data_IF_850160201692
#
_entry.id   IF_850160201692
#
_cell.length_a   1.000
_cell.length_b   1.000
_cell.length_c   1.000
_cell.angle_alpha   90.00
_cell.angle_beta   90.00
_cell.angle_gamma   90.00
#
_symmetry.space_group_name_H-M   'P 1'
#
loop_
_entity.id
_entity.type
_entity.pdbx_description
1 polymer ?
#
# COMPACT_ATOMS: atom_id res chain seq x y z
N UNK A 1 -21.91 76.63 -82.60
CA UNK A 1 -20.59 75.97 -83.12
C UNK A 1 -19.75 75.31 -81.99
N UNK A 2 -19.52 74.24 -82.48
CA UNK A 2 -18.68 73.21 -81.32
C UNK A 2 -19.13 73.03 -80.54
N UNK A 3 -18.74 71.50 -80.22
CA UNK A 3 -19.04 71.31 -78.84
C UNK A 3 -17.61 70.63 -78.38
N UNK A 4 -17.42 70.68 -77.07
CA UNK A 4 -16.60 69.85 -76.39
C UNK A 4 -17.40 69.19 -74.81
N UNK A 5 -16.53 67.46 -75.49
CA UNK A 5 -16.93 66.79 -74.42
C UNK A 5 -15.90 66.73 -73.44
N UNK A 6 -16.57 67.02 -71.90
CA UNK A 6 -15.73 66.92 -70.50
C UNK A 6 -16.37 65.45 -69.85
N UNK A 7 -14.99 64.59 -70.60
CA UNK A 7 -15.05 62.88 -69.68
C UNK A 7 -14.78 63.19 -68.04
N UNK A 8 -15.92 63.00 -67.52
CA UNK A 8 -15.76 62.87 -66.18
C UNK A 8 -14.78 61.50 -65.62
N UNK A 9 -13.49 62.03 -64.95
CA UNK A 9 -13.01 61.16 -64.50
C UNK A 9 -13.55 60.51 -63.06
N UNK A 10 -14.07 59.67 -62.57
CA UNK A 10 -14.19 58.73 -61.45
C UNK A 10 -13.37 58.25 -60.98
N UNK A 11 -12.88 58.85 -59.74
CA UNK A 11 -11.94 58.10 -59.00
C UNK A 11 -12.53 57.32 -58.22
N UNK A 12 -12.85 56.24 -58.72
CA UNK A 12 -13.29 55.22 -57.18
C UNK A 12 -12.31 54.53 -56.77
N UNK A 13 -12.36 55.38 -55.58
CA UNK A 13 -11.67 54.84 -54.22
C UNK A 13 -11.99 53.65 -53.66
N UNK A 14 -11.83 52.49 -54.16
CA UNK A 14 -11.81 51.55 -53.50
C UNK A 14 -11.45 50.94 -52.12
N UNK A 15 -11.85 51.14 -50.90
CA UNK A 15 -11.48 50.76 -50.14
C UNK A 15 -11.14 49.26 -49.43
N UNK A 16 -10.22 48.69 -49.86
CA UNK A 16 -10.36 46.85 -49.29
C UNK A 16 -10.15 47.04 -48.36
N UNK A 17 -11.21 46.74 -47.46
CA UNK A 17 -11.53 46.29 -46.10
C UNK A 17 -11.11 44.84 -46.06
N UNK A 18 -9.68 45.08 -45.63
CA UNK A 18 -8.68 43.44 -44.89
C UNK A 18 -9.34 43.35 -43.93
N UNK A 19 -10.58 42.39 -44.34
CA UNK A 19 -10.58 41.33 -42.41
C UNK A 19 -9.63 40.74 -42.39
N UNK A 20 -8.47 41.63 -41.16
CA UNK A 20 -7.66 40.67 -40.73
C UNK A 20 -8.96 39.16 -39.83
N UNK A 21 -9.10 38.17 -40.21
CA UNK A 21 -9.10 36.92 -39.58
C UNK A 21 -8.43 36.22 -38.85
N UNK A 22 -8.25 36.61 -37.66
CA UNK A 22 -7.40 36.16 -36.64
C UNK A 22 -7.77 34.78 -36.60
N UNK A 23 -7.21 34.05 -37.20
CA UNK A 23 -7.55 32.72 -36.77
C UNK A 23 -7.25 32.20 -35.56
N UNK A 24 -8.35 32.42 -34.61
CA UNK A 24 -8.24 31.98 -32.99
C UNK A 24 -7.69 30.59 -33.57
N UNK A 25 -6.35 30.40 -33.28
CA UNK A 25 -5.65 28.80 -32.93
C UNK A 25 -6.69 28.24 -31.98
N UNK A 26 -7.36 27.36 -31.95
CA UNK A 26 -8.21 26.42 -31.01
C UNK A 26 -7.34 26.02 -29.65
N UNK A 27 -7.62 27.06 -28.96
CA UNK A 27 -7.35 26.82 -27.58
C UNK A 27 -6.92 25.48 -27.03
N UNK A 28 -5.86 25.23 -27.56
CA UNK A 28 -5.34 23.83 -26.86
C UNK A 28 -5.83 23.69 -25.52
N UNK A 29 -7.06 22.82 -25.03
CA UNK A 29 -7.32 22.80 -23.99
C UNK A 29 -6.70 21.81 -23.30
N UNK A 30 -5.56 22.52 -22.03
CA UNK A 30 -5.09 22.11 -21.67
C UNK A 30 -5.09 20.60 -21.36
N UNK A 31 -5.01 19.19 -21.93
CA UNK A 31 -5.49 17.75 -21.29
C UNK A 31 -5.47 17.88 -20.01
N UNK A 32 -6.95 17.73 -19.38
CA UNK A 32 -6.87 17.91 -18.08
C UNK A 32 -5.93 16.50 -17.53
N UNK A 33 -5.19 17.26 -15.66
CA UNK A 33 -4.48 16.02 -15.37
C UNK A 33 -5.44 14.72 -15.29
N UNK A 34 -5.00 13.51 -15.61
CA UNK A 34 -5.90 12.07 -15.82
C UNK A 34 -5.66 11.69 -14.53
N UNK A 35 -6.33 11.62 -13.71
CA UNK A 35 -6.30 10.99 -12.53
C UNK A 35 -7.02 9.94 -12.27
N UNK A 36 -5.62 8.61 -11.74
CA UNK A 36 -6.02 7.28 -11.11
C UNK A 36 -5.91 7.35 -10.21
N UNK A 37 -6.80 5.64 -9.26
CA UNK A 37 -6.87 5.14 -8.27
C UNK A 37 -6.39 3.86 -8.42
N UNK A 38 -6.02 3.60 -7.68
CA UNK A 38 -5.10 2.23 -7.26
C UNK A 38 -5.37 1.77 -5.65
N UNK A 39 -6.03 0.47 -5.68
CA UNK A 39 -6.02 -0.23 -4.42
C UNK A 39 -4.80 -0.68 -3.84
N UNK A 40 -4.21 -0.24 -3.33
CA UNK A 40 -2.74 -1.35 -2.95
C UNK A 40 -3.20 -2.32 -1.79
N UNK A 41 -4.03 -2.39 -1.14
CA UNK A 41 -4.82 -3.67 -0.34
C UNK A 41 -4.57 -5.15 -1.83
N UNK A 42 -5.22 -4.66 -2.64
CA UNK A 42 -5.05 -6.05 -3.99
C UNK A 42 -3.95 -6.26 -4.24
N UNK A 43 -2.48 -6.19 -3.68
CA UNK A 43 -1.47 -6.42 -4.19
C UNK A 43 -0.92 -7.73 -3.84
N UNK A 44 -1.73 -7.72 -2.35
CA UNK A 44 -1.12 -9.09 -1.52
C UNK A 44 -2.27 -10.24 -2.18
N UNK A 45 -3.51 -10.12 -2.92
CA UNK A 45 -4.35 -11.10 -3.24
C UNK A 45 -3.15 -12.35 -3.71
N UNK A 46 -3.63 -13.83 -3.01
CA UNK A 46 -3.33 -14.28 -3.70
C UNK A 46 -3.41 -15.27 -5.42
N UNK A 47 -4.76 -14.61 -5.78
CA UNK A 47 -5.33 -15.49 -6.88
C UNK A 47 -4.80 -14.29 -8.30
N UNK A 48 -4.87 -12.85 -7.40
CA UNK A 48 -5.13 -11.75 -8.61
C UNK A 48 -4.37 -10.76 -8.31
N UNK A 49 -3.22 -10.55 -7.26
CA UNK A 49 -2.33 -9.92 -6.62
C UNK A 49 -1.20 -9.78 -7.52
N UNK A 50 -0.15 -9.04 -6.95
CA UNK A 50 1.54 -9.01 -7.61
C UNK A 50 2.14 -10.24 -7.04
N UNK A 51 2.33 -10.85 -7.96
CA UNK A 51 2.73 -12.54 -7.62
C UNK A 51 4.31 -12.23 -7.11
N UNK A 52 5.56 -11.08 -7.56
CA UNK A 52 6.44 -11.27 -6.62
C UNK A 52 6.48 -10.36 -5.12
N UNK A 53 5.01 -9.69 -4.60
CA UNK A 53 4.78 -9.32 -3.71
C UNK A 53 4.08 -10.74 -2.72
N UNK A 54 3.33 -10.94 -3.18
CA UNK A 54 2.61 -12.24 -2.58
C UNK A 54 3.47 -13.64 -2.16
N UNK A 55 4.42 -13.23 -3.25
CA UNK A 55 6.00 -14.63 -2.53
C UNK A 55 6.48 -14.12 -1.98
N UNK A 56 7.14 -12.70 -1.86
CA UNK A 56 7.43 -12.05 -0.65
C UNK A 56 7.03 -12.24 0.72
N UNK A 57 5.91 -12.09 0.90
CA UNK A 57 4.97 -11.91 2.11
C UNK A 57 4.69 -13.19 2.62
N UNK A 58 4.67 -14.28 1.66
CA UNK A 58 4.63 -15.95 1.81
C UNK A 58 5.69 -16.69 2.08
N UNK A 59 7.18 -15.62 1.65
CA UNK A 59 8.13 -16.60 1.92
C UNK A 59 8.44 -15.63 3.65
N UNK A 60 8.14 -14.39 3.98
CA UNK A 60 7.97 -14.04 5.69
C UNK A 60 7.34 -14.87 6.65
N UNK A 61 5.83 -14.75 6.06
CA UNK A 61 5.25 -15.97 6.54
C UNK A 61 5.68 -17.30 6.95
N UNK A 62 6.26 -18.23 5.82
CA UNK A 62 6.93 -19.30 6.60
C UNK A 62 8.25 -18.96 7.05
N UNK A 63 8.75 -17.95 7.07
CA UNK A 63 10.29 -17.67 8.21
C UNK A 63 9.91 -17.78 9.48
N UNK A 64 8.86 -17.06 9.99
CA UNK A 64 7.88 -16.62 10.78
C UNK A 64 7.43 -17.71 11.48
N UNK A 65 6.61 -18.36 10.84
CA UNK A 65 5.60 -19.75 11.08
C UNK A 65 6.04 -20.58 12.57
N UNK A 66 7.16 -20.77 12.80
CA UNK A 66 7.79 -21.72 13.76
C UNK A 66 7.75 -20.73 14.99
N UNK A 67 7.98 -19.50 15.11
CA UNK A 67 8.27 -18.44 16.16
C UNK A 67 6.78 -18.41 16.81
N UNK A 68 5.92 -18.10 16.22
CA UNK A 68 4.67 -18.22 16.43
C UNK A 68 3.79 -19.13 16.86
N UNK A 69 4.11 -20.04 16.50
CA UNK A 69 4.35 -21.66 17.15
C UNK A 69 4.13 -21.50 18.25
N UNK A 70 6.15 -21.81 18.35
CA UNK A 70 6.57 -21.44 19.86
C UNK A 70 6.04 -20.41 20.55
N UNK A 71 5.72 -19.40 20.36
CA UNK A 71 5.26 -18.35 21.65
C UNK A 71 3.79 -18.86 21.53
N UNK A 72 2.96 -19.36 20.85
CA UNK A 72 1.98 -19.49 21.28
C UNK A 72 1.57 -21.01 22.44
N UNK A 73 2.86 -21.94 22.20
CA UNK A 73 2.57 -22.56 22.96
C UNK A 73 3.25 -22.59 23.88
N UNK A 74 4.45 -21.29 24.48
CA UNK A 74 4.68 -20.91 25.73
C UNK A 74 3.31 -20.18 26.50
N UNK A 75 2.53 -19.21 25.64
CA UNK A 75 1.44 -19.00 26.16
C UNK A 75 0.24 -19.52 26.83
N UNK A 76 0.41 -20.57 26.26
CA UNK A 76 -0.70 -22.10 26.28
C UNK A 76 -0.24 -22.50 27.72
N UNK A 77 0.84 -22.57 27.93
CA UNK A 77 1.35 -23.24 29.05
C UNK A 77 1.55 -22.31 30.18
N UNK A 78 1.57 -20.99 30.30
CA UNK A 78 1.52 -20.47 30.91
C UNK A 78 0.33 -19.93 31.68
N UNK A 79 -0.86 -19.71 30.69
CA UNK A 79 -2.32 -19.72 31.21
C UNK A 79 -2.90 -20.80 31.57
N UNK A 80 -1.99 -22.11 31.79
CA UNK A 80 -2.39 -23.69 31.94
C UNK A 80 -2.02 -23.54 33.65
N UNK A 81 -0.68 -23.33 33.18
CA UNK A 81 -0.08 -22.66 35.05
C UNK A 81 -0.67 -21.71 35.83
N UNK A 82 -0.66 -20.66 35.71
CA UNK A 82 -1.75 -19.48 35.80
C UNK A 82 -3.34 -20.42 36.61
N UNK A 83 -4.05 -21.20 35.80
CA UNK A 83 -5.12 -21.99 36.29
C UNK A 83 -4.94 -22.96 37.13
N UNK A 84 -3.79 -23.49 37.57
CA UNK A 84 -3.17 -24.75 38.81
C UNK A 84 -2.83 -23.47 39.38
N UNK A 85 -2.15 -22.62 39.60
CA UNK A 85 -1.96 -21.84 40.75
C UNK A 85 -3.08 -21.26 41.31
N UNK A 86 -4.34 -20.53 40.87
CA UNK A 86 -5.34 -20.41 40.89
C UNK A 86 -6.29 -21.61 41.73
N UNK A 87 -6.66 -22.56 41.15
CA UNK A 87 -6.43 -23.60 42.04
C UNK A 87 -5.98 -24.22 43.68
N UNK A 88 -4.48 -23.98 43.19
CA UNK A 88 -4.02 -24.41 44.58
C UNK A 88 -4.53 -22.89 45.44
N UNK A 89 -4.65 -21.84 45.00
CA UNK A 89 -4.99 -20.95 46.18
C UNK A 89 -6.53 -20.76 46.76
N UNK A 90 -7.26 -21.45 45.80
CA UNK A 90 -8.66 -21.10 45.89
C UNK A 90 -8.79 -22.41 47.54
N UNK A 91 -8.29 -23.54 46.83
CA UNK A 91 -8.05 -24.36 47.71
C UNK A 91 -7.59 -24.48 49.27
N UNK A 92 -6.44 -23.29 49.06
CA UNK A 92 -5.76 -22.90 50.37
C UNK A 92 -6.88 -21.97 51.32
N UNK A 93 -7.47 -21.36 50.59
CA UNK A 93 -8.59 -20.30 51.20
C UNK A 93 -10.24 -20.81 51.74
N UNK A 94 -10.23 -22.35 51.03
CA UNK A 94 -11.04 -23.15 51.45
C UNK A 94 -11.78 -23.07 52.53
N UNK A 95 -12.92 -22.96 53.51
CA UNK A 95 -13.51 -23.41 54.51
C UNK A 95 -12.82 -24.46 55.10
N UNK A 96 -12.59 -25.78 54.60
CA UNK A 96 -11.28 -26.94 54.98
C UNK A 96 -10.85 -26.96 54.18
N UNK A 97 -9.19 -26.19 54.55
CA UNK A 97 -7.99 -26.55 53.93
C UNK A 97 -7.68 -27.59 53.69
N UNK A 98 -7.39 -27.69 52.30
CA UNK A 98 -6.62 -29.02 52.12
C UNK A 98 -5.08 -29.19 51.90
N UNK A 99 -4.11 -29.69 52.85
CA UNK A 99 -2.95 -29.56 52.57
C UNK A 99 -2.08 -29.72 51.33
N UNK A 100 -1.67 -28.12 51.29
CA UNK A 100 -0.54 -28.20 49.86
C UNK A 100 0.77 -28.42 50.14
N UNK A 101 1.06 -28.93 49.19
CA UNK A 101 2.51 -28.66 49.24
C UNK A 101 3.29 -27.58 48.54
N UNK A 102 3.99 -26.43 49.93
CA UNK A 102 4.18 -25.34 49.43
C UNK A 102 5.57 -25.25 48.34
N UNK A 103 6.58 -26.60 48.31
CA UNK A 103 7.87 -26.52 47.65
C UNK A 103 6.82 -26.99 45.93
N UNK A 104 6.01 -27.46 46.14
CA UNK A 104 5.30 -27.61 44.81
C UNK A 104 4.86 -26.11 44.25
N UNK A 105 3.88 -25.81 45.21
CA UNK A 105 3.35 -23.99 44.82
C UNK A 105 4.48 -23.17 44.72
N UNK A 106 5.12 -23.26 44.97
CA UNK A 106 6.72 -21.94 44.94
C UNK A 106 7.46 -22.21 43.68
N UNK A 107 7.92 -23.49 43.43
CA UNK A 107 8.22 -24.06 42.27
C UNK A 107 7.16 -23.60 41.12
N UNK A 108 5.73 -23.68 40.87
CA UNK A 108 4.86 -23.10 39.75
C UNK A 108 4.84 -21.69 39.71
N UNK A 109 5.15 -20.94 41.01
CA UNK A 109 5.38 -19.25 40.22
C UNK A 109 6.50 -19.12 40.04
N UNK A 110 7.11 -19.92 40.15
CA UNK A 110 8.75 -19.61 39.78
C UNK A 110 8.59 -19.73 38.16
N UNK A 111 7.79 -20.74 38.08
CA UNK A 111 7.86 -21.36 36.59
C UNK A 111 7.08 -20.14 35.91
N UNK A 112 6.05 -20.24 36.64
CA UNK A 112 5.00 -19.08 35.98
C UNK A 112 5.52 -17.55 35.23
N UNK A 113 6.37 -16.71 36.17
CA UNK A 113 7.12 -15.77 36.29
C UNK A 113 8.33 -15.94 34.74
N UNK A 114 9.06 -17.23 35.25
CA UNK A 114 10.08 -17.10 34.29
C UNK A 114 9.71 -17.67 32.95
N UNK A 115 8.24 -18.23 32.96
CA UNK A 115 7.54 -18.12 31.13
C UNK A 115 6.91 -16.41 30.42
N UNK A 116 6.58 -15.70 31.83
CA UNK A 116 6.36 -14.39 31.32
C UNK A 116 7.21 -14.00 30.41
N UNK A 117 8.00 -13.81 31.66
CA UNK A 117 9.20 -12.87 31.28
C UNK A 117 10.23 -13.72 29.52
N UNK A 118 9.98 -14.98 29.36
CA UNK A 118 10.60 -15.43 28.03
C UNK A 118 9.87 -15.51 27.16
N UNK A 119 7.94 -15.43 27.51
CA UNK A 119 7.06 -14.99 26.26
C UNK A 119 7.32 -13.48 25.64
N UNK A 120 7.40 -12.56 27.03
CA UNK A 120 7.95 -11.66 26.26
C UNK A 120 8.87 -10.85 25.44
N UNK A 121 10.43 -11.46 26.23
CA UNK A 121 11.51 -11.26 25.24
C UNK A 121 11.58 -11.98 23.80
N UNK A 122 10.59 -13.25 23.71
CA UNK A 122 10.36 -13.85 22.45
C UNK A 122 9.38 -12.81 21.55
N UNK A 123 8.75 -12.29 22.13
CA UNK A 123 7.89 -11.41 21.23
C UNK A 123 8.22 -10.01 20.89
N UNK A 124 9.73 -9.56 22.03
CA UNK A 124 10.50 -8.05 21.37
C UNK A 124 11.50 -8.62 20.63
N UNK A 125 11.95 -9.83 20.45
CA UNK A 125 13.08 -10.27 19.67
C UNK A 125 12.40 -10.70 18.14
N UNK A 126 11.37 -11.33 18.17
CA UNK A 126 10.53 -11.74 16.89
C UNK A 126 9.98 -10.40 16.77
N UNK A 127 9.32 -9.53 17.02
CA UNK A 127 9.04 -8.42 15.89
C UNK A 127 10.25 -7.53 15.54
N UNK A 128 11.10 -7.47 16.22
CA UNK A 128 12.42 -6.67 15.59
C UNK A 128 13.15 -7.04 14.47
N UNK A 129 13.16 -8.77 14.83
CA UNK A 129 13.74 -9.91 13.57
C UNK A 129 12.88 -9.85 12.91
N UNK A 130 11.33 -9.57 12.78
CA UNK A 130 10.21 -9.56 11.43
C UNK A 130 10.41 -8.00 10.66
N UNK A 131 10.98 -7.15 11.73
CA UNK A 131 10.74 -5.64 10.60
C UNK A 131 11.94 -5.60 9.97
N UNK A 132 13.19 -6.11 10.68
CA UNK A 132 14.44 -6.08 9.80
C UNK A 132 13.95 -6.70 8.36
N UNK A 133 13.78 -8.14 9.28
CA UNK A 133 13.58 -9.12 7.29
C UNK A 133 11.99 -8.43 6.41
N UNK A 134 11.28 -7.77 6.66
CA UNK A 134 10.33 -6.60 5.79
C UNK A 134 10.72 -5.99 5.31
N UNK A 135 11.70 -5.44 6.06
CA UNK A 135 13.21 -4.35 5.19
C UNK A 135 13.87 -4.97 4.29
N UNK A 136 14.36 -6.07 4.50
CA UNK A 136 15.23 -6.55 3.50
C UNK A 136 14.53 -7.39 2.87
N UNK A 137 13.35 -7.94 2.76
CA UNK A 137 12.24 -8.79 1.68
C UNK A 137 11.79 -7.95 1.15
N UNK A 138 10.96 -6.99 1.57
CA UNK A 138 10.14 -6.42 1.25
C UNK A 138 10.29 -4.93 0.53
N UNK A 139 11.28 -4.19 1.17
CA UNK A 139 12.34 -3.26 0.32
C UNK A 139 12.25 -3.19 -0.99
N UNK A 140 13.13 -3.80 -1.35
CA UNK A 140 13.28 -4.29 -2.82
C UNK A 140 12.01 -4.25 -3.59
N UNK A 141 10.91 -4.95 -3.14
CA UNK A 141 9.31 -5.30 -3.97
C UNK A 141 8.88 -4.11 -4.16
N UNK A 142 9.11 -3.01 -3.00
CA UNK A 142 8.09 -2.12 -2.90
C UNK A 142 8.90 -0.98 -4.03
N UNK A 143 10.16 -0.76 -4.35
CA UNK A 143 11.29 0.24 -4.85
C UNK A 143 10.79 -0.52 -6.25
N UNK A 144 10.53 -1.24 -6.38
CA UNK A 144 10.42 -2.28 -8.04
C UNK A 144 8.75 -2.11 -8.18
N UNK A 145 8.12 -2.06 -7.08
CA UNK A 145 6.57 -1.48 -7.48
C UNK A 145 6.44 -0.30 -8.13
N UNK A 146 6.98 0.90 -7.02
CA UNK A 146 7.27 1.93 -7.01
C UNK A 146 7.40 2.41 -8.47
N UNK A 147 8.65 1.92 -8.94
CA UNK A 147 9.23 2.27 -10.36
C UNK A 147 8.35 1.87 -11.43
N UNK A 148 7.81 0.86 -11.68
CA UNK A 148 6.74 0.19 -12.54
C UNK A 148 5.17 1.19 -12.67
N UNK A 149 5.09 1.82 -11.02
CA UNK A 149 4.21 2.77 -10.93
C UNK A 149 3.77 4.00 -12.04
N UNK A 150 5.70 4.55 -11.83
CA UNK A 150 6.18 5.44 -12.80
C UNK A 150 5.79 5.59 -14.43
N UNK A 151 6.17 3.86 -14.88
CA UNK A 151 6.07 3.13 -16.23
C UNK A 151 5.03 3.62 -16.40
N UNK A 152 3.92 2.95 -16.02
CA UNK A 152 2.52 2.87 -15.85
C UNK A 152 1.94 4.10 -15.97
N UNK A 153 2.10 5.23 -15.41
CA UNK A 153 1.77 6.26 -15.40
C UNK A 153 1.92 6.92 -16.38
N UNK A 154 3.18 7.00 -16.70
CA UNK A 154 3.60 7.71 -17.91
C UNK A 154 3.08 6.81 -19.63
N UNK A 155 3.21 5.85 -19.35
CA UNK A 155 2.37 4.79 -20.89
C UNK A 155 1.41 5.29 -20.83
N UNK A 156 -0.08 5.10 -19.50
CA UNK A 156 -1.35 5.15 -19.70
C UNK A 156 -1.74 7.01 -19.53
N UNK A 157 -0.36 7.76 -19.58
CA UNK A 157 -1.26 9.13 -19.35
C UNK A 157 -1.36 10.04 -18.48
N UNK A 158 -1.33 9.34 -17.41
CA UNK A 158 -1.88 9.99 -16.00
C UNK A 158 -0.86 10.97 -15.39
N UNK A 159 -1.70 11.93 -14.51
CA UNK A 159 -0.63 12.62 -14.23
C UNK A 159 -0.50 12.84 -12.55
N UNK A 160 -1.34 11.76 -12.24
CA UNK A 160 -1.90 11.61 -10.87
C UNK A 160 -2.30 10.10 -10.70
N UNK A 161 -1.52 9.13 -9.82
CA UNK A 161 -2.23 8.29 -9.71
C UNK A 161 -2.21 7.84 -7.36
N UNK A 162 -3.62 7.73 -7.23
CA UNK A 162 -3.65 8.19 -5.29
C UNK A 162 -3.94 6.61 -4.94
N UNK A 163 -3.52 6.06 -3.41
CA UNK A 163 -3.96 5.06 -2.92
C UNK A 163 -5.63 5.39 -2.78
N UNK A 164 -6.56 4.78 -3.05
CA UNK A 164 -8.07 4.63 -3.03
C UNK A 164 -7.98 4.23 -1.25
N UNK A 165 -7.41 2.86 -0.92
CA UNK A 165 -7.59 2.29 0.16
C UNK A 165 -7.59 3.58 1.08
N UNK A 166 -6.12 3.73 1.26
CA UNK A 166 -5.43 4.57 2.42
C UNK A 166 -5.95 5.86 2.16
N UNK A 167 -6.51 6.66 1.07
CA UNK A 167 -7.55 8.10 0.94
C UNK A 167 -9.08 7.48 1.73
N UNK A 168 -9.66 6.52 1.31
CA UNK A 168 -10.79 5.62 2.02
C UNK A 168 -10.57 5.76 3.23
N UNK A 169 -9.93 5.00 3.98
CA UNK A 169 -9.50 4.71 5.63
C UNK A 169 -9.00 5.96 6.06
N UNK A 170 -8.68 6.95 5.12
CA UNK A 170 -8.88 8.46 6.30
C UNK A 170 -10.26 9.33 5.71
N UNK A 171 -10.75 9.25 5.86
CA UNK A 171 -12.11 9.74 5.01
C UNK A 171 -11.83 10.81 4.54
N UNK A 172 -10.78 10.99 3.16
CA UNK A 172 -10.18 11.74 2.56
C UNK A 172 -11.41 11.63 1.04
N UNK A 173 -11.90 10.82 0.99
CA UNK A 173 -12.71 10.56 -0.06
C UNK A 173 -14.67 10.85 -0.34
N UNK A 174 -14.93 11.74 -0.62
CA UNK A 174 -16.16 11.94 -0.08
C UNK A 174 -17.11 10.77 -1.50
N UNK A 175 -17.09 11.24 -2.27
CA UNK A 175 -17.50 10.36 -3.54
C UNK A 175 -16.62 10.25 -4.82
N UNK A 176 -16.61 9.17 -5.51
CA UNK A 176 -15.94 8.52 -6.42
C UNK A 176 -16.46 7.65 -7.19
N UNK A 177 -16.35 7.72 -8.41
CA UNK A 177 -16.81 6.76 -9.57
C UNK A 177 -15.39 6.27 -9.99
N UNK A 178 -15.29 4.35 -8.93
CA UNK A 178 -14.42 4.14 -9.30
C UNK A 178 -14.68 3.08 -10.55
N UNK A 179 -15.52 2.91 -11.28
CA UNK A 179 -15.78 2.32 -12.63
C UNK A 179 -14.87 3.29 -14.02
N UNK A 180 -14.38 4.46 -13.05
CA UNK A 180 -13.89 5.38 -14.20
C UNK A 180 -12.70 5.62 -13.94
N UNK A 181 -12.10 5.36 -12.87
CA UNK A 181 -10.77 5.58 -11.79
C UNK A 181 -10.24 4.88 -11.78
N UNK A 182 -10.37 3.59 -11.38
CA UNK A 182 -10.07 2.58 -10.68
C UNK A 182 -8.91 1.83 -11.74
N UNK A 183 -7.76 1.44 -11.65
CA UNK A 183 -6.77 0.71 -12.54
C UNK A 183 -6.40 -0.11 -11.82
N UNK A 184 -6.46 -0.91 -10.76
CA UNK A 184 -5.86 -1.52 -9.73
C UNK A 184 -5.35 -3.03 -10.78
N UNK A 185 -6.63 -3.39 -11.12
CA UNK A 185 -6.12 -4.56 -12.54
C UNK A 185 -5.31 -4.69 -13.67
N UNK A 186 -5.64 -3.19 -13.81
CA UNK A 186 -4.39 -2.88 -15.52
C UNK A 186 -2.90 -2.83 -14.44
N UNK A 187 -3.07 -2.32 -13.61
CA UNK A 187 -1.48 -2.50 -13.06
C UNK A 187 -1.32 -3.52 -12.57
N UNK A 188 -1.95 -3.96 -11.99
CA UNK A 188 -1.12 -5.79 -11.20
C UNK A 188 -1.18 -6.58 -12.80
N UNK A 189 -1.89 -6.49 -14.31
CA UNK A 189 -1.78 -6.84 -15.02
C UNK A 189 -0.40 -6.73 -15.49
N UNK A 190 -0.02 -5.03 -15.87
CA UNK A 190 0.90 -4.59 -16.29
C UNK A 190 2.35 -4.61 -15.53
N UNK A 191 2.08 -5.08 -14.05
CA UNK A 191 3.54 -5.16 -13.47
C UNK A 191 4.12 -6.95 -13.47
N UNK A 192 2.76 -7.72 -13.50
CA UNK A 192 3.14 -9.04 -13.73
C UNK A 192 3.62 -9.70 -15.06
N UNK A 193 3.30 -8.79 -16.42
CA UNK A 193 3.29 -8.86 -17.33
C UNK A 193 5.26 -8.57 -18.06
N UNK A 194 5.71 -7.92 -16.87
CA UNK A 194 7.04 -7.00 -16.63
C UNK A 194 7.60 -8.19 -16.90
N UNK A 195 9.65 -8.06 -17.44
CA UNK A 195 10.39 -9.44 -17.37
C UNK A 195 10.81 -9.30 -15.99
N UNK A 196 11.04 -10.72 -15.68
CA UNK A 196 12.14 -11.00 -13.99
C UNK A 196 12.80 -10.75 -14.26
N UNK A 197 13.21 -9.24 -13.68
CA UNK A 197 14.91 -8.61 -13.78
C UNK A 197 15.16 -6.86 -13.83
N UNK A 198 14.28 -6.58 -14.26
CA UNK A 198 13.95 -5.00 -13.82
C UNK A 198 14.70 -4.37 -12.75
N UNK A 199 14.65 -5.20 -11.30
CA UNK A 199 15.37 -4.61 -10.51
C UNK A 199 17.02 -4.70 -10.30
N UNK A 200 17.13 -3.12 -11.07
CA UNK A 200 18.34 -2.33 -10.82
C UNK A 200 18.93 -2.68 -9.45
N UNK A 201 19.55 -3.51 -9.45
CA UNK A 201 20.39 -3.49 -8.00
C UNK A 201 21.02 -2.37 -7.79
N UNK A 202 20.52 -1.27 -7.07
CA UNK A 202 21.07 -0.37 -6.42
C UNK A 202 22.56 -0.06 -5.53
N UNK A 203 23.76 -0.01 -6.38
CA UNK A 203 24.86 -0.22 -5.71
C UNK A 203 24.94 1.25 -4.70
N UNK A 204 24.84 0.81 -3.70
CA UNK A 204 25.20 1.59 -2.74
C UNK A 204 25.95 2.74 -2.65
N UNK A 205 25.83 3.82 -2.80
CA UNK A 205 27.27 4.61 -2.83
C UNK A 205 27.55 5.14 -1.79
#
# INVERSE_FOLDING_TARGET
MKRFNSAAVSVLFTAIFAMSAFAQAPAQRAAGTRIAVINTQAFDDDKGGIAKYTAAMNALDKEFAPLQTEIQGLVNRYNALGAEIKKLQDSASAPTPVPIDQKTAAAKVEEYQSLETTIKRKQEDGKARLEKRQQEVMGPVLADIGKAMDEFAKQKGFGLILDGAKLEGAGLILAVDLTKVDVTKDFITFYNARPAGTATTATPK
#
